data_IF_034539165064
#
_entry.id   IF_034539165064
#
_cell.length_a   1.000
_cell.length_b   1.000
_cell.length_c   1.000
_cell.angle_alpha   90.00
_cell.angle_beta   90.00
_cell.angle_gamma   90.00
#
_symmetry.space_group_name_H-M   'P 1'
#
loop_
_entity.id
_entity.type
_entity.pdbx_description
1 polymer ?
#
# COMPACT_ATOMS: atom_id res chain seq x y z
N UNK A 1 -90.55 9.88 4.02
CA UNK A 1 -88.99 9.87 5.33
C UNK A 1 -88.64 8.48 4.33
N UNK A 2 -87.22 8.41 4.27
CA UNK A 2 -86.06 7.74 4.31
C UNK A 2 -84.82 7.97 4.36
N UNK A 3 -84.11 8.21 4.64
CA UNK A 3 -82.55 9.16 4.26
C UNK A 3 -82.17 8.08 3.31
N UNK A 4 -81.22 8.71 2.41
CA UNK A 4 -80.44 8.06 1.73
C UNK A 4 -79.19 8.53 2.19
N UNK A 5 -78.02 7.92 2.94
CA UNK A 5 -76.79 7.76 3.89
C UNK A 5 -76.03 7.90 2.10
N UNK A 6 -75.09 8.86 2.61
CA UNK A 6 -74.25 9.45 1.59
C UNK A 6 -72.43 8.48 2.06
N UNK A 7 -72.26 7.61 0.87
CA UNK A 7 -71.14 7.05 0.98
C UNK A 7 -69.78 8.13 0.75
N UNK A 8 -69.22 8.47 2.01
CA UNK A 8 -67.61 9.42 1.64
C UNK A 8 -66.78 8.49 0.68
N UNK A 9 -66.28 8.68 -0.76
CA UNK A 9 -65.27 8.36 -1.17
C UNK A 9 -63.69 8.71 -0.45
N UNK A 10 -63.40 7.34 0.46
CA UNK A 10 -62.03 7.60 1.01
C UNK A 10 -61.45 8.03 -0.20
N UNK A 11 -60.85 9.39 -0.76
CA UNK A 11 -59.53 9.64 -1.66
C UNK A 11 -58.33 9.02 -1.06
N UNK A 12 -57.87 8.10 -1.32
CA UNK A 12 -56.39 7.11 -1.44
C UNK A 12 -55.75 8.34 -2.27
N UNK A 13 -55.30 9.46 -1.11
CA UNK A 13 -53.96 10.25 -1.64
C UNK A 13 -52.66 9.36 -1.82
N UNK A 14 -52.39 9.80 -3.40
CA UNK A 14 -51.39 8.85 -3.42
C UNK A 14 -50.12 9.36 -2.50
N UNK A 15 -49.06 8.18 -1.98
CA UNK A 15 -47.64 9.07 -1.15
C UNK A 15 -47.36 9.69 -1.52
N UNK A 16 -46.78 11.17 -1.13
CA UNK A 16 -46.07 12.29 -1.41
C UNK A 16 -44.66 11.61 -1.35
N UNK A 17 -44.08 11.92 -2.66
CA UNK A 17 -42.94 11.36 -2.50
C UNK A 17 -42.33 11.92 -1.56
N UNK A 18 -41.45 10.71 -0.58
CA UNK A 18 -40.57 11.19 0.67
C UNK A 18 -39.63 11.89 0.38
N UNK A 19 -39.08 12.81 1.27
CA UNK A 19 -37.87 13.77 1.09
C UNK A 19 -36.82 12.61 0.74
N UNK A 20 -35.63 12.90 -0.10
CA UNK A 20 -34.46 11.95 -0.08
C UNK A 20 -33.79 11.89 1.15
N UNK A 21 -33.40 12.90 2.01
CA UNK A 21 -33.14 12.98 3.55
C UNK A 21 -33.81 12.06 4.44
N UNK A 22 -35.42 11.95 4.15
CA UNK A 22 -36.42 11.27 5.24
C UNK A 22 -35.98 9.77 4.80
N UNK A 23 -36.41 9.77 3.28
CA UNK A 23 -35.85 8.22 3.08
C UNK A 23 -34.27 7.72 3.54
N UNK A 24 -33.28 8.02 3.72
CA UNK A 24 -32.15 7.62 4.26
C UNK A 24 -32.12 7.78 5.69
N UNK A 25 -32.65 8.44 6.42
CA UNK A 25 -32.86 8.42 7.69
C UNK A 25 -33.46 7.04 8.28
N UNK A 26 -34.98 7.15 7.76
CA UNK A 26 -35.60 5.47 7.82
C UNK A 26 -34.86 4.21 7.53
N UNK A 27 -34.44 4.51 6.57
CA UNK A 27 -33.64 3.57 6.18
C UNK A 27 -32.30 3.04 7.10
N UNK A 28 -32.03 4.00 7.40
CA UNK A 28 -30.18 3.35 8.10
C UNK A 28 -30.88 3.24 9.59
N UNK A 29 -31.67 3.89 10.23
CA UNK A 29 -32.56 3.14 11.32
C UNK A 29 -32.85 2.02 11.25
N UNK A 30 -33.51 1.07 10.08
CA UNK A 30 -33.54 0.13 9.92
C UNK A 30 -32.94 -0.76 9.84
N UNK A 31 -31.85 -0.48 8.78
CA UNK A 31 -30.59 -1.48 8.81
C UNK A 31 -29.65 -1.39 10.05
N UNK A 32 -29.73 -0.75 10.75
CA UNK A 32 -28.60 -0.79 12.30
C UNK A 32 -29.43 -1.77 12.81
N UNK A 33 -30.55 -2.18 12.56
CA UNK A 33 -31.43 -2.88 13.78
C UNK A 33 -31.29 -4.46 13.28
N UNK A 34 -30.75 -4.33 11.72
CA UNK A 34 -31.16 -5.48 11.49
C UNK A 34 -29.32 -6.06 10.73
N UNK A 35 -28.88 -5.29 10.74
CA UNK A 35 -27.02 -5.51 10.67
C UNK A 35 -26.13 -5.15 11.06
N UNK A 36 -25.43 -6.09 10.98
CA UNK A 36 -23.91 -5.73 12.24
C UNK A 36 -23.06 -4.23 11.16
N UNK A 37 -22.42 -4.32 12.40
CA UNK A 37 -21.01 -2.80 11.79
C UNK A 37 -20.38 -3.45 11.35
N UNK A 38 -19.88 -4.60 11.33
CA UNK A 38 -18.93 -5.38 9.88
C UNK A 38 -19.24 -5.97 8.90
N UNK A 39 -20.49 -5.98 8.80
CA UNK A 39 -21.41 -6.18 7.61
C UNK A 39 -21.33 -4.40 6.55
N UNK A 40 -21.32 -3.48 7.24
CA UNK A 40 -21.59 -2.31 7.18
C UNK A 40 -20.38 -1.70 6.45
N UNK A 41 -19.17 -2.39 6.91
CA UNK A 41 -18.10 -1.60 6.79
C UNK A 41 -17.63 -1.44 5.12
N UNK A 42 -17.49 -0.34 4.30
CA UNK A 42 -17.58 0.08 3.18
C UNK A 42 -16.07 -0.81 2.32
N UNK A 43 -15.44 -1.16 3.12
CA UNK A 43 -13.96 -2.02 3.13
C UNK A 43 -13.79 -3.11 3.34
N UNK A 44 -14.69 -3.74 4.55
CA UNK A 44 -14.52 -5.27 4.35
C UNK A 44 -14.49 -5.83 2.93
N UNK A 45 -13.89 -6.97 3.01
CA UNK A 45 -13.52 -7.77 1.92
C UNK A 45 -14.65 -8.98 2.25
N UNK A 46 -15.83 -9.12 1.56
CA UNK A 46 -16.72 -10.57 1.71
C UNK A 46 -17.41 -10.31 0.46
N UNK A 47 -17.45 -11.06 -0.56
CA UNK A 47 -18.10 -11.17 -1.87
C UNK A 47 -19.53 -11.76 -1.31
N UNK A 48 -19.77 -12.19 -0.57
CA UNK A 48 -21.12 -12.53 -0.38
C UNK A 48 -22.17 -10.92 0.30
N UNK A 49 -21.19 -9.96 0.46
CA UNK A 49 -22.11 -9.16 1.84
C UNK A 49 -22.40 -8.20 0.87
N UNK A 50 -22.22 -7.78 -0.29
CA UNK A 50 -22.51 -7.17 -1.31
C UNK A 50 -24.01 -6.89 -1.43
N UNK A 51 -24.59 -8.46 -2.01
CA UNK A 51 -25.76 -9.21 -2.15
C UNK A 51 -26.87 -9.03 -1.04
N UNK A 52 -26.05 -9.18 0.17
CA UNK A 52 -26.74 -9.33 1.54
C UNK A 52 -27.44 -7.98 1.92
N UNK A 53 -26.19 -7.08 1.90
CA UNK A 53 -26.78 -5.95 2.34
C UNK A 53 -27.89 -5.21 1.60
N UNK A 54 -27.80 -5.48 -0.26
CA UNK A 54 -28.77 -4.92 -1.52
C UNK A 54 -29.81 -5.63 -0.92
N UNK A 55 -30.27 -6.64 -0.37
CA UNK A 55 -31.63 -7.18 -0.06
C UNK A 55 -32.13 -6.66 1.33
N UNK A 56 -31.05 -6.56 2.05
CA UNK A 56 -31.85 -5.46 2.91
C UNK A 56 -32.00 -4.28 3.34
N UNK A 57 -31.52 -3.45 1.83
CA UNK A 57 -31.51 -1.95 1.64
C UNK A 57 -33.00 -2.77 1.04
N UNK A 58 -33.57 -3.37 0.25
CA UNK A 58 -34.44 -3.36 -0.79
C UNK A 58 -35.41 -3.82 0.41
N UNK A 59 -35.70 -4.28 1.48
CA UNK A 59 -36.42 -5.03 2.51
C UNK A 59 -36.47 -3.73 3.19
N UNK A 60 -35.86 -2.73 3.47
CA UNK A 60 -35.76 -1.64 4.17
C UNK A 60 -36.60 -0.59 3.16
N UNK A 61 -36.50 -0.25 2.13
CA UNK A 61 -37.19 0.63 1.25
C UNK A 61 -38.48 0.16 1.07
N UNK A 62 -39.21 -1.23 0.96
CA UNK A 62 -40.27 -1.76 0.80
C UNK A 62 -41.20 -1.88 2.48
N UNK A 63 -40.59 -1.88 3.20
CA UNK A 63 -40.67 -1.67 4.84
C UNK A 63 -41.79 0.06 5.20
N UNK A 64 -40.56 1.14 4.60
CA UNK A 64 -41.14 2.02 4.08
C UNK A 64 -41.84 2.18 3.30
N UNK A 65 -42.34 1.57 2.45
CA UNK A 65 -43.49 1.98 1.62
C UNK A 65 -42.77 3.04 0.58
N UNK A 66 -41.98 2.81 0.13
CA UNK A 66 -41.43 3.55 -1.04
C UNK A 66 -41.05 2.90 -2.17
N UNK A 67 -40.73 2.92 -3.64
CA UNK A 67 -40.13 2.08 -4.72
C UNK A 67 -38.77 1.50 -4.67
N UNK A 68 -38.86 0.25 -4.67
CA UNK A 68 -37.29 -0.44 -4.40
C UNK A 68 -36.39 -0.85 -6.18
N UNK A 69 -37.03 0.54 -6.97
CA UNK A 69 -36.24 0.42 -8.34
C UNK A 69 -34.44 0.67 -8.22
N UNK A 70 -34.03 0.17 -9.00
CA UNK A 70 -32.52 0.12 -9.36
C UNK A 70 -31.87 0.88 -8.74
N UNK A 71 -32.35 1.96 -9.40
CA UNK A 71 -31.71 3.67 -9.11
C UNK A 71 -31.43 3.86 -7.75
N UNK A 72 -32.78 3.56 -6.75
CA UNK A 72 -32.87 4.71 -5.61
C UNK A 72 -32.02 3.33 -4.63
N UNK A 73 -32.33 1.67 -4.92
CA UNK A 73 -31.65 1.13 -4.55
C UNK A 73 -29.78 1.67 -4.28
N UNK A 74 -29.53 1.15 -5.87
CA UNK A 74 -28.05 1.66 -5.50
C UNK A 74 -27.66 3.50 -5.01
N UNK A 75 -28.62 4.17 -4.93
CA UNK A 75 -28.17 5.65 -4.33
C UNK A 75 -28.13 5.14 -2.88
N UNK A 76 -29.05 4.38 -2.30
CA UNK A 76 -28.82 4.01 -0.64
C UNK A 76 -28.18 3.26 -0.54
N UNK A 77 -27.37 1.92 -1.21
CA UNK A 77 -26.25 1.37 -1.37
C UNK A 77 -24.69 2.11 -1.14
N UNK A 78 -24.30 3.65 -2.01
CA UNK A 78 -23.43 4.03 -1.95
C UNK A 78 -23.21 5.13 -0.47
N UNK A 79 -24.87 5.98 -0.85
CA UNK A 79 -24.75 6.54 0.44
C UNK A 79 -24.92 6.12 1.89
N UNK A 80 -25.50 5.43 2.20
CA UNK A 80 -25.60 4.27 3.52
C UNK A 80 -24.40 3.68 4.12
N UNK A 81 -24.08 2.46 2.83
CA UNK A 81 -23.45 1.64 3.22
C UNK A 81 -21.88 2.03 2.87
N UNK A 82 -21.84 2.42 1.25
CA UNK A 82 -20.68 2.89 0.95
C UNK A 82 -20.23 3.95 0.91
N UNK A 83 -19.12 4.70 0.60
CA UNK A 83 -18.51 5.98 0.77
C UNK A 83 -19.18 7.28 -0.20
N UNK A 84 -20.32 7.04 -0.32
CA UNK A 84 -21.40 8.00 -1.16
C UNK A 84 -20.67 8.21 -2.84
N UNK A 85 -20.28 9.05 -2.93
CA UNK A 85 -19.70 9.34 -4.78
C UNK A 85 -18.56 8.47 -4.74
N UNK A 86 -18.10 8.75 -3.48
CA UNK A 86 -16.38 8.38 -3.86
C UNK A 86 -16.38 6.32 -4.16
N UNK A 87 -17.26 5.76 -4.19
CA UNK A 87 -17.36 4.34 -3.36
C UNK A 87 -17.08 3.84 -5.36
N UNK A 88 -17.52 4.39 -6.43
CA UNK A 88 -17.22 3.87 -7.52
C UNK A 88 -15.40 4.30 -7.78
N UNK A 89 -14.98 4.56 -7.15
CA UNK A 89 -13.48 5.03 -7.43
C UNK A 89 -12.88 3.79 -5.83
N UNK A 90 -13.65 3.78 -5.30
CA UNK A 90 -13.11 2.20 -4.41
C UNK A 90 -13.39 1.05 -5.40
N UNK A 91 -14.03 1.13 -6.20
CA UNK A 91 -14.08 -0.59 -6.72
C UNK A 91 -13.71 -0.84 -7.64
N UNK A 92 -13.08 0.87 -8.44
CA UNK A 92 -12.08 1.01 -9.68
C UNK A 92 -11.10 -0.03 -9.51
N UNK A 93 -10.19 -1.14 -9.79
CA UNK A 93 -9.08 -1.26 -9.11
C UNK A 93 -7.72 -0.80 -10.15
N UNK A 94 -8.28 0.80 -10.88
CA UNK A 94 -7.28 1.16 -11.57
C UNK A 94 -6.66 2.30 -10.76
N UNK A 95 -7.52 2.48 -9.63
CA UNK A 95 -7.94 3.86 -8.72
C UNK A 95 -6.49 3.77 -7.60
N UNK A 96 -5.63 4.26 -7.51
CA UNK A 96 -4.63 4.33 -6.65
C UNK A 96 -4.74 5.12 -5.27
N UNK A 97 -5.51 6.06 -6.09
CA UNK A 97 -5.37 7.32 -4.70
C UNK A 97 -6.75 7.72 -4.97
N UNK A 98 -7.54 8.51 -3.91
CA UNK A 98 -8.45 10.02 -4.08
C UNK A 98 -8.81 10.91 -3.24
N UNK A 99 -8.41 11.50 -4.30
CA UNK A 99 -8.03 13.34 -3.09
C UNK A 99 -9.25 14.00 -3.42
N UNK A 100 -9.56 14.58 -2.14
CA UNK A 100 -10.91 15.27 -2.06
C UNK A 100 -10.85 17.05 -1.21
N UNK A 101 -10.45 17.78 -2.00
CA UNK A 101 -9.83 19.00 -1.58
C UNK A 101 -10.97 19.63 -1.01
N UNK A 102 -11.90 19.52 -1.55
CA UNK A 102 -13.16 20.08 -0.63
C UNK A 102 -14.62 19.20 -1.50
N UNK A 103 -15.53 19.84 -1.18
CA UNK A 103 -17.03 18.43 -1.63
C UNK A 103 -17.47 18.92 -3.22
N UNK A 104 -16.71 20.11 -3.76
CA UNK A 104 -17.06 20.09 -5.48
C UNK A 104 -15.60 19.72 -5.96
N UNK A 105 -14.80 19.14 -5.58
CA UNK A 105 -13.77 19.22 -5.90
C UNK A 105 -12.16 17.44 -5.52
N UNK A 106 -12.84 16.85 -6.56
CA UNK A 106 -12.06 15.89 -6.06
C UNK A 106 -11.61 15.23 -7.26
N UNK A 107 -10.11 14.49 -7.41
CA UNK A 107 -9.05 14.09 -7.72
C UNK A 107 -9.19 12.57 -7.59
N UNK A 108 -8.65 11.93 -8.40
CA UNK A 108 -8.50 10.17 -8.53
C UNK A 108 -6.96 10.00 -9.31
N UNK A 109 -6.18 9.89 -8.27
CA UNK A 109 -4.79 9.12 -9.86
C UNK A 109 -5.11 7.55 -10.34
N UNK A 110 -5.11 7.56 -11.65
CA UNK A 110 -5.85 6.44 -11.91
C UNK A 110 -4.42 5.95 -13.28
N UNK A 111 -4.03 4.94 -13.01
CA UNK A 111 -3.14 4.16 -14.09
C UNK A 111 -1.95 4.93 -13.74
N UNK A 112 -1.69 5.66 -12.60
CA UNK A 112 -0.49 6.41 -12.21
C UNK A 112 -0.36 7.57 -13.08
N UNK A 113 -1.79 7.97 -13.18
CA UNK A 113 -2.13 9.93 -13.66
C UNK A 113 -3.06 10.38 -12.57
N UNK A 114 -2.79 12.00 -12.14
CA UNK A 114 -3.79 12.52 -11.58
C UNK A 114 -4.48 13.19 -12.15
N UNK A 115 -5.82 12.72 -11.73
CA UNK A 115 -6.97 13.17 -12.93
C UNK A 115 -8.13 14.04 -12.09
N UNK A 116 -8.36 15.23 -12.73
CA UNK A 116 -9.99 15.41 -11.74
C UNK A 116 -10.72 15.09 -12.05
N UNK A 117 -11.85 14.86 -11.49
CA UNK A 117 -13.39 14.41 -11.91
C UNK A 117 -14.35 15.14 -11.76
N UNK A 118 -15.73 14.89 -12.25
CA UNK A 118 -16.76 15.46 -12.11
C UNK A 118 -17.50 15.23 -11.05
N UNK A 119 -17.05 14.24 -9.90
CA UNK A 119 -17.57 14.52 -8.74
C UNK A 119 -17.93 15.05 -7.77
N UNK A 120 -18.75 15.08 -7.27
CA UNK A 120 -19.05 15.72 -6.03
C UNK A 120 -20.26 15.54 -4.97
N UNK A 121 -19.75 16.10 -3.83
CA UNK A 121 -20.55 15.51 -2.61
C UNK A 121 -21.98 16.84 -2.79
N UNK A 122 -22.75 16.63 -2.01
CA UNK A 122 -23.81 17.42 -2.28
C UNK A 122 -23.59 19.23 -1.83
N UNK A 123 -22.94 19.13 -0.65
CA UNK A 123 -22.43 20.02 0.00
C UNK A 123 -21.22 19.68 1.26
N UNK A 124 -20.94 20.49 1.84
CA UNK A 124 -19.55 20.43 2.42
C UNK A 124 -19.66 19.20 3.88
N UNK A 125 -21.28 19.77 4.15
CA UNK A 125 -21.61 18.47 5.31
C UNK A 125 -21.77 16.92 4.70
N UNK A 126 -22.15 16.75 4.00
CA UNK A 126 -22.07 15.85 3.02
C UNK A 126 -20.64 14.78 3.28
N UNK A 127 -19.68 15.64 2.82
CA UNK A 127 -18.61 15.42 3.05
C UNK A 127 -17.91 15.05 4.16
N UNK A 128 -18.54 15.43 5.47
CA UNK A 128 -18.17 15.90 6.61
C UNK A 128 -18.62 14.42 7.12
N UNK A 129 -19.91 14.14 6.63
CA UNK A 129 -20.24 12.74 7.25
C UNK A 129 -19.91 11.68 6.65
N UNK A 130 -19.14 11.53 5.13
CA UNK A 130 -18.71 10.37 4.86
C UNK A 130 -17.33 10.50 5.34
N UNK A 131 -16.32 11.27 5.93
CA UNK A 131 -15.25 11.44 6.88
C UNK A 131 -15.31 10.83 7.82
N UNK A 132 -16.52 11.39 8.74
CA UNK A 132 -17.08 10.85 10.23
C UNK A 132 -16.97 9.13 10.23
N UNK A 133 -17.59 8.59 8.99
CA UNK A 133 -18.23 8.01 8.63
C UNK A 133 -17.11 6.56 8.82
N UNK A 134 -15.72 7.26 8.07
CA UNK A 134 -14.53 6.63 7.46
C UNK A 134 -13.73 6.22 9.30
N UNK A 135 -13.70 7.16 9.61
CA UNK A 135 -12.74 7.74 10.79
C UNK A 135 -13.51 6.49 11.92
N UNK A 136 -14.97 6.56 11.85
CA UNK A 136 -15.56 5.77 12.88
C UNK A 136 -15.46 4.54 12.90
N UNK A 137 -15.24 3.66 11.73
CA UNK A 137 -15.25 2.24 11.55
C UNK A 137 -13.64 2.05 11.95
N UNK A 138 -12.55 3.07 12.03
CA UNK A 138 -11.45 2.55 12.86
C UNK A 138 -11.74 2.75 14.22
N UNK A 139 -12.49 3.22 15.16
CA UNK A 139 -12.72 3.89 16.30
C UNK A 139 -11.41 4.72 16.84
N UNK A 140 -11.56 5.72 15.68
CA UNK A 140 -11.38 7.44 16.19
C UNK A 140 -11.87 8.29 15.62
N UNK A 141 -11.41 9.51 16.40
CA UNK A 141 -12.76 10.64 16.18
C UNK A 141 -11.84 12.10 15.32
N UNK A 142 -12.28 12.69 14.95
CA UNK A 142 -12.46 14.00 14.23
C UNK A 142 -12.83 14.84 14.65
N UNK A 143 -12.51 15.77 15.34
CA UNK A 143 -13.09 17.26 15.66
C UNK A 143 -12.30 18.83 16.04
N UNK A 144 -12.90 19.72 16.37
CA UNK A 144 -12.37 20.73 16.47
C UNK A 144 -11.21 20.79 17.22
N UNK A 145 -11.24 19.75 18.47
CA UNK A 145 -10.30 19.59 18.95
C UNK A 145 -9.05 19.04 18.62
N UNK A 146 -9.35 17.90 17.47
CA UNK A 146 -8.77 16.88 16.89
C UNK A 146 -8.72 17.03 15.70
N UNK A 147 -8.18 18.13 14.50
CA UNK A 147 -8.59 18.04 13.27
C UNK A 147 -7.69 17.43 12.16
N UNK A 148 -6.80 17.09 12.89
CA UNK A 148 -5.97 15.52 11.80
C UNK A 148 -6.46 14.08 12.59
N UNK A 149 -6.69 13.61 11.64
CA UNK A 149 -6.67 11.77 11.33
C UNK A 149 -6.35 10.90 10.54
N UNK A 150 -5.44 9.93 10.78
CA UNK A 150 -4.70 9.24 10.34
C UNK A 150 -5.87 7.89 10.34
N UNK A 151 -6.46 7.34 9.79
CA UNK A 151 -7.13 6.34 9.53
C UNK A 151 -6.46 5.10 8.44
N UNK A 152 -6.74 3.62 9.11
CA UNK A 152 -6.42 2.30 8.47
C UNK A 152 -7.26 1.71 8.52
N UNK A 153 -7.98 1.22 7.07
CA UNK A 153 -9.11 1.04 6.73
C UNK A 153 -9.22 -1.03 6.66
N UNK A 154 -9.96 -1.69 6.54
CA UNK A 154 -9.97 -3.65 6.90
C UNK A 154 -9.37 -3.57 5.77
N UNK A 155 -9.93 -3.05 4.63
CA UNK A 155 -8.96 -3.67 3.62
C UNK A 155 -7.24 -3.57 3.60
N UNK A 156 -7.04 -2.61 4.20
CA UNK A 156 -5.37 -2.10 4.35
C UNK A 156 -5.47 -0.75 3.39
N UNK A 157 -6.48 0.00 3.03
CA UNK A 157 -6.27 1.00 2.94
C UNK A 157 -6.12 2.00 3.62
N UNK A 158 -5.27 3.67 3.41
CA UNK A 158 -5.14 4.57 4.30
C UNK A 158 -5.61 5.15 3.72
N UNK A 159 -7.18 6.44 4.85
CA UNK A 159 -7.00 7.84 5.00
C UNK A 159 -6.42 8.76 5.49
N UNK A 160 -6.37 9.81 5.16
CA UNK A 160 -5.94 10.68 6.08
C UNK A 160 -6.73 12.07 5.63
N UNK A 161 -7.65 12.43 7.13
CA UNK A 161 -8.49 13.34 6.73
C UNK A 161 -7.95 14.74 7.87
N UNK A 162 -8.52 15.92 7.34
CA UNK A 162 -8.22 17.41 7.81
C UNK A 162 -9.58 18.04 8.15
N UNK A 163 -9.48 18.56 9.26
CA UNK A 163 -10.82 19.46 9.58
C UNK A 163 -10.43 21.34 10.49
N UNK A 164 -11.23 22.07 10.41
CA UNK A 164 -10.89 23.16 10.82
C UNK A 164 -10.50 23.11 12.29
N UNK A 165 -9.61 23.40 12.75
CA UNK A 165 -9.06 25.43 12.01
C UNK A 165 -7.63 24.97 11.30
N UNK A 166 -7.05 23.90 11.23
CA UNK A 166 -6.18 23.46 10.30
C UNK A 166 -6.20 23.37 8.71
N UNK A 167 -7.52 23.73 8.00
CA UNK A 167 -8.10 23.21 7.31
C UNK A 167 -9.31 22.58 6.86
N UNK A 168 -9.26 22.34 5.37
CA UNK A 168 -10.67 21.22 5.37
C UNK A 168 -12.15 21.80 5.62
N UNK A 169 -12.79 20.54 5.24
CA UNK A 169 -12.69 19.65 5.35
C UNK A 169 -12.10 18.60 4.41
N UNK A 170 -10.92 17.89 4.18
CA UNK A 170 -10.12 17.27 3.08
C UNK A 170 -10.27 16.08 3.36
N UNK A 171 -9.96 15.19 2.28
CA UNK A 171 -10.32 13.75 2.76
C UNK A 171 -9.10 13.35 1.30
N UNK A 172 -8.04 12.12 1.95
CA UNK A 172 -6.82 11.52 1.11
C UNK A 172 -7.04 10.14 1.30
N UNK A 173 -7.48 9.72 0.33
CA UNK A 173 -7.59 8.29 0.85
C UNK A 173 -6.82 7.49 -0.68
N UNK A 174 -5.54 6.56 0.22
CA UNK A 174 -4.37 6.05 -0.83
C UNK A 174 -5.16 4.45 -0.46
N UNK A 175 -5.64 3.90 -1.52
CA UNK A 175 -6.02 2.36 -2.00
C UNK A 175 -4.81 1.70 -1.72
N UNK A 176 -5.15 0.32 -0.47
CA UNK A 176 -4.06 -0.87 -0.49
C UNK A 176 -4.39 -1.15 -2.18
N UNK A 177 -3.07 -1.63 -2.50
CA UNK A 177 -3.25 -2.17 -4.22
C UNK A 177 -2.74 -3.86 -4.14
N UNK A 178 -3.88 -4.35 -4.32
CA UNK A 178 -4.03 -6.02 -4.15
C UNK A 178 -2.89 -6.83 -5.28
N UNK A 179 -3.03 -5.88 -6.43
CA UNK A 179 -2.02 -6.72 -7.57
C UNK A 179 -0.94 -6.96 -7.67
N UNK A 180 -1.13 -7.91 -7.76
CA UNK A 180 0.02 -9.44 -7.41
C UNK A 180 1.02 -9.29 -8.81
N UNK A 181 1.97 -8.43 -9.12
CA UNK A 181 2.82 -8.25 -9.85
C UNK A 181 4.48 -9.32 -9.61
N UNK A 182 4.35 -10.60 -10.97
CA UNK A 182 5.42 -11.13 -10.87
C UNK A 182 6.69 -10.68 -11.27
N UNK A 183 8.02 -11.63 -11.20
CA UNK A 183 8.90 -11.10 -11.79
C UNK A 183 9.15 -11.13 -13.45
N UNK A 184 8.34 -12.11 -13.79
CA UNK A 184 8.48 -12.87 -15.33
C UNK A 184 7.13 -13.22 -15.73
N UNK A 185 6.41 -13.63 -17.00
CA UNK A 185 5.81 -14.49 -17.32
C UNK A 185 5.83 -15.57 -16.59
N UNK A 186 4.43 -16.31 -16.15
CA UNK A 186 3.93 -17.62 -15.93
C UNK A 186 4.10 -17.85 -14.30
N UNK A 187 4.15 -16.65 -13.57
CA UNK A 187 3.86 -16.70 -12.08
C UNK A 187 2.90 -17.15 -11.71
N UNK A 188 2.33 -16.60 -10.88
CA UNK A 188 0.46 -16.93 -10.10
C UNK A 188 0.03 -15.27 -9.55
N UNK A 189 0.48 -14.01 -10.32
CA UNK A 189 0.30 -13.15 -10.46
C UNK A 189 -0.52 -12.56 -11.36
N UNK A 190 -1.54 -11.47 -11.10
CA UNK A 190 -2.30 -10.78 -12.04
C UNK A 190 -1.78 -10.41 -13.54
N UNK A 191 -0.20 -10.16 -13.21
CA UNK A 191 0.42 -9.56 -14.36
C UNK A 191 1.90 -9.44 -14.08
N UNK A 192 3.04 -9.12 -14.69
CA UNK A 192 4.46 -9.43 -14.15
C UNK A 192 4.79 -7.90 -14.86
N UNK A 193 6.24 -7.79 -14.17
CA UNK A 193 6.82 -6.64 -14.80
C UNK A 193 7.58 -6.72 -16.00
N UNK A 194 8.16 -7.53 -16.34
CA UNK A 194 8.06 -7.40 -18.23
C UNK A 194 7.25 -7.33 -19.10
N UNK A 195 5.81 -7.72 -18.94
CA UNK A 195 4.69 -7.28 -19.37
C UNK A 195 4.11 -6.52 -19.78
N UNK A 196 4.39 -5.54 -18.48
CA UNK A 196 3.97 -4.19 -18.02
C UNK A 196 5.38 -3.23 -18.65
N UNK A 197 6.18 -3.82 -19.53
CA UNK A 197 7.26 -2.86 -19.51
C UNK A 197 8.24 -2.39 -18.60
N UNK A 198 8.32 -2.59 -17.32
CA UNK A 198 8.61 -2.26 -16.16
C UNK A 198 10.23 -2.54 -15.79
N UNK A 199 10.84 -3.85 -16.86
CA UNK A 199 11.97 -4.15 -16.57
C UNK A 199 12.32 -5.76 -18.04
N UNK A 200 13.53 -5.75 -18.35
CA UNK A 200 13.60 -6.72 -19.11
C UNK A 200 13.47 -8.06 -18.65
N UNK A 201 13.12 -8.96 -19.82
CA UNK A 201 13.36 -10.70 -19.50
C UNK A 201 14.57 -10.61 -18.62
N UNK A 202 15.78 -10.69 -18.97
CA UNK A 202 17.30 -10.84 -18.71
C UNK A 202 17.30 -9.85 -17.34
N UNK A 203 17.02 -8.77 -17.30
CA UNK A 203 16.71 -8.15 -15.38
C UNK A 203 15.31 -9.02 -14.59
N UNK A 204 14.44 -9.63 -14.95
CA UNK A 204 13.64 -10.46 -13.89
C UNK A 204 14.57 -12.36 -13.91
N UNK A 205 14.88 -12.36 -14.80
CA UNK A 205 16.13 -13.61 -14.51
C UNK A 205 17.21 -14.06 -13.57
N UNK A 206 17.87 -12.39 -13.56
CA UNK A 206 18.67 -11.99 -12.49
C UNK A 206 18.17 -12.06 -11.45
N UNK A 207 17.26 -11.10 -11.01
CA UNK A 207 16.02 -10.95 -9.99
C UNK A 207 16.06 -12.65 -9.36
N UNK A 208 14.96 -13.10 -10.20
CA UNK A 208 14.78 -14.69 -10.02
C UNK A 208 16.49 -15.37 -9.48
N UNK A 209 17.01 -14.93 -10.05
CA UNK A 209 18.56 -16.34 -9.84
C UNK A 209 19.25 -15.54 -8.18
N UNK A 210 18.98 -13.90 -7.86
CA UNK A 210 19.14 -13.29 -6.78
C UNK A 210 18.31 -14.11 -5.43
N UNK A 211 17.19 -14.00 -5.80
CA UNK A 211 16.01 -14.44 -5.15
C UNK A 211 16.78 -15.84 -4.39
N UNK A 212 16.74 -16.50 -5.51
CA UNK A 212 17.38 -17.93 -5.11
C UNK A 212 18.45 -18.38 -4.43
N UNK A 213 19.39 -17.31 -4.98
CA UNK A 213 21.35 -17.18 -4.23
C UNK A 213 21.33 -16.57 -2.92
N UNK A 214 20.10 -16.29 -2.15
CA UNK A 214 19.79 -15.04 -0.91
C UNK A 214 20.47 -14.64 -1.06
N UNK A 215 20.68 -13.40 -2.22
CA UNK A 215 21.54 -12.20 -2.10
C UNK A 215 20.21 -11.80 -1.46
N UNK A 216 21.61 -10.55 -0.97
CA UNK A 216 20.41 -9.23 0.21
C UNK A 216 20.54 -7.68 -0.92
N UNK A 217 19.39 -7.69 -0.80
CA UNK A 217 19.06 -6.67 -1.75
C UNK A 217 18.14 -5.17 -1.02
N UNK A 218 18.84 -4.38 -1.54
CA UNK A 218 18.28 -2.86 -1.60
C UNK A 218 17.62 -2.08 -2.58
N UNK A 219 16.25 -1.98 -2.20
CA UNK A 219 15.47 -1.56 -3.49
C UNK A 219 15.50 0.49 -3.07
N UNK A 220 16.10 1.18 -3.67
CA UNK A 220 16.16 2.33 -3.69
C UNK A 220 14.97 3.39 -5.15
N UNK A 221 14.32 4.33 -4.55
CA UNK A 221 12.89 4.67 -5.64
C UNK A 221 12.58 6.22 -4.66
N UNK A 222 11.46 6.95 -5.73
CA UNK A 222 11.12 7.93 -4.84
C UNK A 222 9.70 7.51 -4.23
N UNK A 223 8.62 8.24 -3.27
CA UNK A 223 7.45 7.75 -2.95
C UNK A 223 6.46 7.37 -4.18
N UNK A 224 6.12 6.79 -4.13
CA UNK A 224 4.71 5.83 -5.67
C UNK A 224 5.66 5.19 -7.09
N UNK A 225 7.25 5.36 -6.45
CA UNK A 225 7.76 4.53 -7.85
C UNK A 225 7.83 3.31 -7.79
N UNK A 226 6.95 2.42 -6.84
CA UNK A 226 6.67 0.81 -7.02
C UNK A 226 7.92 0.75 -6.32
N UNK A 227 8.47 0.69 -5.25
CA UNK A 227 9.28 0.07 -4.37
C UNK A 227 9.15 -1.38 -3.78
N UNK A 228 7.63 -1.18 -2.88
CA UNK A 228 7.13 -2.02 -2.04
C UNK A 228 6.58 -3.28 -3.25
N UNK A 229 6.19 -2.89 -4.39
CA UNK A 229 5.49 -4.00 -4.87
C UNK A 229 6.78 -4.23 -5.98
N UNK A 230 7.89 -4.20 -6.27
CA UNK A 230 8.95 -5.16 -6.58
C UNK A 230 9.60 -5.88 -5.27
N UNK A 231 9.59 -5.23 -4.28
CA UNK A 231 9.81 -6.08 -3.03
C UNK A 231 9.19 -6.95 -3.17
N UNK A 232 7.70 -6.88 -3.34
CA UNK A 232 6.46 -7.94 -3.07
C UNK A 232 6.99 -9.36 -3.88
N UNK A 233 7.08 -8.57 -5.32
CA UNK A 233 7.56 -9.27 -6.74
C UNK A 233 8.50 -10.53 -6.21
N UNK A 234 9.88 -9.81 -5.75
CA UNK A 234 11.02 -10.44 -5.14
C UNK A 234 10.86 -11.78 -4.08
N UNK A 235 9.92 -10.84 -3.12
CA UNK A 235 9.69 -11.99 -2.05
C UNK A 235 8.34 -12.86 -2.22
N UNK A 236 7.93 -12.95 -3.02
CA UNK A 236 7.03 -13.61 -3.77
C UNK A 236 7.26 -15.27 -4.61
N UNK A 237 9.04 -14.50 -4.66
CA UNK A 237 9.98 -15.90 -5.88
C UNK A 237 10.78 -16.61 -4.98
N UNK A 238 10.62 -16.37 -3.71
CA UNK A 238 11.11 -17.32 -2.61
C UNK A 238 10.79 -18.62 -2.60
N UNK A 239 11.50 -19.23 -2.40
CA UNK A 239 10.95 -21.11 -1.97
C UNK A 239 9.78 -20.99 -0.62
N UNK A 240 9.01 -21.89 -1.03
CA UNK A 240 7.59 -21.88 0.08
C UNK A 240 8.22 -22.98 1.49
N UNK A 241 9.22 -23.00 1.26
CA UNK A 241 9.97 -23.96 2.39
C UNK A 241 10.73 -23.09 3.24
N UNK A 242 10.81 -21.54 3.15
CA UNK A 242 11.58 -20.62 3.56
C UNK A 242 10.62 -20.02 4.70
N UNK A 243 11.12 -19.55 5.90
CA UNK A 243 10.11 -19.32 6.72
C UNK A 243 10.63 -17.58 6.82
N UNK A 244 9.55 -17.08 6.24
CA UNK A 244 9.64 -15.37 5.96
C UNK A 244 9.27 -14.37 6.90
N UNK A 245 9.89 -13.37 7.45
CA UNK A 245 9.40 -12.61 8.35
C UNK A 245 9.05 -11.31 8.08
N UNK A 246 8.63 -10.42 7.51
CA UNK A 246 8.38 -9.09 6.95
C UNK A 246 8.09 -8.55 8.62
N UNK A 247 8.63 -7.12 8.60
CA UNK A 247 8.38 -5.80 9.34
C UNK A 247 7.95 -4.67 8.54
N UNK A 248 6.86 -4.20 8.82
CA UNK A 248 6.74 -3.09 8.49
C UNK A 248 5.89 -1.54 9.54
N UNK A 249 6.26 -0.55 8.70
CA UNK A 249 5.69 0.67 9.91
C UNK A 249 4.23 0.38 9.61
N UNK A 250 3.47 0.40 8.42
CA UNK A 250 2.63 0.17 7.96
C UNK A 250 2.21 -0.89 7.21
N UNK A 251 1.23 -2.22 6.94
CA UNK A 251 1.86 -3.13 6.31
C UNK A 251 1.25 -3.16 5.03
N UNK A 252 1.87 -3.52 4.24
CA UNK A 252 1.85 -3.29 2.30
C UNK A 252 2.11 -4.59 1.48
N UNK A 253 2.81 -5.13 2.40
CA UNK A 253 2.64 -6.17 1.67
C UNK A 253 2.20 -7.33 1.90
N UNK A 254 1.77 -8.43 1.10
CA UNK A 254 0.89 -9.03 1.11
C UNK A 254 1.25 -10.89 0.44
N UNK A 255 1.49 -11.74 1.40
CA UNK A 255 2.31 -12.65 0.44
C UNK A 255 1.66 -13.96 0.66
N UNK A 256 1.66 -14.39 -0.13
CA UNK A 256 0.98 -16.11 -0.26
C UNK A 256 2.13 -17.43 -0.09
N UNK A 257 3.08 -16.72 0.49
CA UNK A 257 3.89 -18.10 1.47
C UNK A 257 3.36 -18.62 2.58
N UNK A 258 3.43 -19.81 2.56
CA UNK A 258 3.08 -20.82 3.29
C UNK A 258 3.56 -20.45 4.65
N UNK A 259 4.85 -20.08 4.97
CA UNK A 259 5.28 -20.07 6.34
C UNK A 259 5.83 -18.11 6.22
N UNK A 260 4.85 -17.19 5.88
CA UNK A 260 5.15 -16.27 6.46
C UNK A 260 4.72 -15.72 7.85
N UNK A 261 5.28 -14.54 8.38
CA UNK A 261 4.98 -13.91 9.70
C UNK A 261 5.00 -12.50 9.28
N UNK A 262 4.08 -11.96 9.67
CA UNK A 262 3.87 -10.55 9.49
C UNK A 262 3.68 -9.93 10.84
N UNK A 263 4.67 -8.61 10.72
CA UNK A 263 5.10 -7.96 11.87
C UNK A 263 5.42 -6.14 11.55
N UNK A 264 3.91 -5.65 12.32
CA UNK A 264 3.57 -4.12 12.25
C UNK A 264 3.91 -3.01 13.14
N UNK A 265 4.03 -2.00 13.21
CA UNK A 265 4.54 -1.53 14.16
C UNK A 265 3.47 -1.01 14.97
N UNK A 266 3.06 -0.57 16.27
CA UNK A 266 2.28 -0.02 16.96
C UNK A 266 2.35 1.43 17.40
N UNK A 267 1.63 2.01 16.62
CA UNK A 267 1.50 3.51 17.02
C UNK A 267 0.39 4.01 17.84
N UNK A 268 0.46 3.75 19.08
CA UNK A 268 -0.47 4.12 20.44
C UNK A 268 -1.56 3.47 20.51
N UNK A 269 -1.87 3.85 21.80
CA UNK A 269 -3.30 3.69 22.31
C UNK A 269 -3.90 2.31 22.41
N UNK A 270 -3.69 1.25 21.82
CA UNK A 270 -4.01 0.21 21.41
C UNK A 270 -4.14 -0.73 22.54
N UNK A 271 -3.26 -0.74 23.04
CA UNK A 271 -2.56 -1.41 24.70
C UNK A 271 -3.07 -0.98 25.65
N UNK A 272 -4.52 -1.53 26.11
CA UNK A 272 -4.85 -1.07 27.22
C UNK A 272 -4.43 -0.47 28.08
N UNK A 273 -4.51 0.58 28.71
CA UNK A 273 -3.67 1.39 29.44
C UNK A 273 -3.89 0.99 31.19
N UNK A 274 -3.23 0.26 31.66
CA UNK A 274 -3.46 0.74 33.50
C UNK A 274 -1.76 0.85 33.35
N UNK A 275 -1.50 2.24 33.14
CA UNK A 275 -0.65 3.11 34.09
C UNK A 275 0.70 3.78 32.99
N UNK A 276 0.94 4.36 33.33
CA UNK A 276 2.01 5.86 32.72
C UNK A 276 2.76 5.08 31.58
N UNK A 277 2.60 5.81 30.70
CA UNK A 277 3.29 6.14 29.37
C UNK A 277 3.08 5.03 28.04
N UNK A 278 3.19 5.64 26.88
CA UNK A 278 2.76 5.37 25.54
C UNK A 278 3.71 4.21 25.08
N UNK A 279 3.47 3.02 24.99
CA UNK A 279 4.31 2.22 24.11
C UNK A 279 4.67 2.13 22.98
N UNK A 280 5.02 2.33 22.21
CA UNK A 280 5.35 2.76 20.99
C UNK A 280 6.27 1.52 20.67
N UNK A 281 5.93 0.58 19.92
CA UNK A 281 6.87 -0.36 18.93
C UNK A 281 7.47 -0.01 17.80
N UNK A 282 8.64 0.13 17.33
CA UNK A 282 8.96 0.56 16.61
C UNK A 282 9.79 -0.53 15.17
N UNK A 283 10.27 -0.28 14.18
CA UNK A 283 10.49 -0.88 13.48
C UNK A 283 12.20 -1.72 14.16
N UNK A 284 12.63 -0.77 14.68
CA UNK A 284 13.53 -1.58 15.53
C UNK A 284 13.52 -2.18 16.41
N UNK A 285 13.14 -2.16 17.43
CA UNK A 285 11.53 -3.43 18.45
C UNK A 285 11.88 -4.45 17.64
N UNK A 286 10.86 -4.07 16.38
CA UNK A 286 10.75 -5.47 15.83
C UNK A 286 11.37 -6.56 15.17
N UNK A 287 12.33 -5.59 14.81
CA UNK A 287 13.35 -6.49 14.07
C UNK A 287 14.61 -6.97 14.76
N UNK A 288 15.12 -6.57 16.19
CA UNK A 288 15.56 -7.16 17.40
C UNK A 288 14.47 -8.68 18.03
N UNK A 289 13.45 -8.60 17.47
CA UNK A 289 12.28 -9.19 18.24
C UNK A 289 12.36 -10.58 17.01
N UNK A 290 12.45 -10.27 15.93
CA UNK A 290 12.54 -11.03 14.75
C UNK A 290 13.64 -12.26 14.50
N UNK A 291 14.96 -11.69 15.00
CA UNK A 291 16.54 -12.21 15.48
C UNK A 291 15.91 -13.73 16.22
N UNK A 292 14.92 -14.14 17.17
CA UNK A 292 14.62 -14.76 18.12
C UNK A 292 13.29 -15.57 17.57
N UNK A 293 12.93 -14.99 16.38
CA UNK A 293 11.45 -15.88 16.13
C UNK A 293 12.36 -17.03 14.82
N UNK A 294 13.44 -16.83 14.38
CA UNK A 294 14.46 -18.31 13.80
C UNK A 294 14.06 -17.51 12.29
N UNK A 295 13.87 -17.09 11.55
CA UNK A 295 13.65 -16.29 9.95
C UNK A 295 14.31 -16.89 9.19
N UNK A 296 14.20 -17.36 8.19
CA UNK A 296 15.29 -17.85 7.36
C UNK A 296 15.39 -17.06 6.52
N UNK A 297 14.30 -15.43 5.78
CA UNK A 297 14.78 -14.12 5.25
C UNK A 297 13.48 -13.10 6.30
N UNK A 298 14.37 -11.81 6.16
CA UNK A 298 14.04 -11.02 6.95
C UNK A 298 13.74 -9.56 6.10
N UNK A 299 12.33 -9.63 6.07
CA UNK A 299 12.19 -8.39 4.86
C UNK A 299 11.46 -6.91 5.64
N UNK A 300 12.21 -5.95 5.45
CA UNK A 300 12.02 -4.61 6.28
C UNK A 300 11.39 -3.73 5.06
N UNK A 301 10.61 -3.45 5.41
CA UNK A 301 9.31 -2.55 4.19
C UNK A 301 10.33 -1.34 3.81
N UNK A 302 10.31 -0.65 4.92
CA UNK A 302 11.52 0.93 4.42
C UNK A 302 12.29 0.77 5.64
N UNK A 303 13.21 1.23 5.05
CA UNK A 303 14.81 2.33 6.17
C UNK A 303 14.29 3.97 6.08
N UNK A 304 13.02 4.47 7.32
CA UNK A 304 13.24 5.67 7.22
C UNK A 304 14.17 6.43 8.36
N UNK A 305 14.37 6.00 9.56
CA UNK A 305 15.13 6.62 10.87
C UNK A 305 16.24 5.51 10.82
N UNK A 306 17.10 6.31 11.60
CA UNK A 306 18.90 6.05 12.24
C UNK A 306 18.52 4.58 12.95
N UNK A 307 17.75 4.60 13.92
CA UNK A 307 18.15 3.19 14.74
C UNK A 307 16.78 1.92 13.43
N UNK A 308 16.19 2.37 12.72
CA UNK A 308 15.98 1.61 11.43
C UNK A 308 17.39 0.85 11.02
N UNK A 309 17.34 1.66 10.34
CA UNK A 309 19.11 1.44 9.61
C UNK A 309 19.86 0.51 10.24
N UNK A 310 20.34 1.12 11.33
CA UNK A 310 21.44 0.44 12.44
C UNK A 310 20.85 -1.46 12.80
N UNK A 311 19.41 -1.13 13.00
CA UNK A 311 19.46 -2.59 13.92
C UNK A 311 18.87 -3.71 12.44
N UNK A 312 18.73 -2.78 11.33
CA UNK A 312 18.38 -3.54 9.81
C UNK A 312 19.87 -4.57 9.78
N UNK A 313 21.18 -3.80 9.37
CA UNK A 313 22.47 -3.70 9.33
C UNK A 313 23.27 -4.33 9.98
N UNK A 314 22.64 -4.53 11.22
CA UNK A 314 23.03 -5.64 12.53
C UNK A 314 22.22 -6.94 11.83
N UNK A 315 20.96 -6.87 12.04
CA UNK A 315 20.46 -8.14 11.78
C UNK A 315 20.69 -9.09 10.71
N UNK A 316 20.60 -8.11 9.59
CA UNK A 316 21.16 -8.57 8.24
C UNK A 316 22.84 -9.03 8.03
N UNK A 317 23.55 -8.58 9.18
CA UNK A 317 24.81 -9.49 9.32
C UNK A 317 24.98 -10.56 9.58
N UNK A 318 23.93 -10.91 10.71
CA UNK A 318 24.34 -12.18 11.75
C UNK A 318 23.79 -13.91 11.33
N UNK A 319 23.86 -13.34 9.60
CA UNK A 319 23.17 -14.55 9.07
C UNK A 319 21.85 -14.92 8.36
N UNK A 320 21.26 -13.94 8.36
CA UNK A 320 20.02 -14.03 7.37
C UNK A 320 19.76 -13.80 6.23
N UNK A 321 20.49 -14.23 5.82
CA UNK A 321 20.80 -14.40 3.59
C UNK A 321 20.13 -14.22 3.37
N UNK A 322 19.83 -13.52 1.93
CA UNK A 322 18.63 -13.35 1.01
C UNK A 322 17.70 -12.51 1.57
N UNK A 323 18.08 -11.79 2.21
CA UNK A 323 16.91 -10.52 3.22
C UNK A 323 16.88 -9.31 1.77
N UNK A 324 15.60 -8.70 2.31
CA UNK A 324 15.76 -7.52 1.48
C UNK A 324 15.05 -6.27 2.02
N UNK A 325 15.29 -4.76 1.58
CA UNK A 325 14.42 -3.62 2.18
C UNK A 325 14.61 -2.59 0.79
N UNK A 326 13.98 -1.34 1.34
CA UNK A 326 13.86 -0.59 0.91
C UNK A 326 14.05 0.90 1.01
N UNK A 327 14.46 1.85 0.64
CA UNK A 327 15.02 3.52 1.14
C UNK A 327 14.20 4.24 -0.29
N UNK A 328 13.95 5.30 0.47
CA UNK A 328 13.88 6.18 -0.25
C UNK A 328 15.42 7.15 -0.80
N UNK A 329 15.42 6.83 -1.97
CA UNK A 329 16.77 7.48 -2.23
C UNK A 329 16.16 7.94 -4.13
N UNK A 330 17.40 8.59 -4.84
CA UNK A 330 17.37 9.81 -6.24
C UNK A 330 17.78 8.28 -7.00
N UNK A 331 18.93 6.99 -6.70
CA UNK A 331 19.76 6.16 -7.17
C UNK A 331 19.86 5.14 -6.48
N UNK A 332 21.05 4.57 -6.86
CA UNK A 332 21.70 3.28 -5.89
C UNK A 332 22.75 3.90 -5.00
N UNK A 333 24.04 4.90 -5.56
CA UNK A 333 24.74 5.95 -5.22
C UNK A 333 24.27 6.33 -3.87
N UNK A 334 22.80 7.10 -4.07
CA UNK A 334 22.11 8.04 -2.79
C UNK A 334 21.45 7.21 -1.98
N UNK A 335 21.07 6.20 -2.39
CA UNK A 335 20.76 5.10 -1.32
C UNK A 335 21.67 4.67 -0.49
N UNK A 336 23.16 4.77 -0.67
CA UNK A 336 23.77 4.03 0.01
C UNK A 336 24.22 5.25 0.76
N UNK A 337 24.39 6.56 0.18
CA UNK A 337 24.42 7.74 1.02
C UNK A 337 24.34 8.21 2.26
N UNK A 338 22.42 7.69 1.98
CA UNK A 338 21.15 8.05 2.54
C UNK A 338 21.60 7.08 4.16
N UNK A 339 21.67 5.99 3.80
CA UNK A 339 21.90 4.56 4.73
C UNK A 339 22.84 5.09 5.34
N UNK A 340 24.30 5.53 4.84
CA UNK A 340 25.54 6.00 5.78
C UNK A 340 24.88 7.43 6.93
N UNK A 341 24.48 8.00 6.06
CA UNK A 341 23.56 8.79 6.71
C UNK A 341 22.92 9.03 8.28
N UNK A 342 21.92 8.10 8.00
CA UNK A 342 21.33 7.66 8.76
C UNK A 342 21.55 6.82 9.96
N UNK A 343 22.86 5.54 9.58
CA UNK A 343 23.25 5.37 10.48
C UNK A 343 24.15 5.81 11.70
N UNK A 344 24.62 6.83 10.82
CA UNK A 344 26.59 7.77 11.78
C UNK A 344 25.76 8.53 12.32
N UNK A 345 24.08 9.32 12.25
CA UNK A 345 23.53 10.58 12.85
C UNK A 345 23.32 9.95 14.33
N UNK A 346 22.96 8.67 14.44
CA UNK A 346 22.24 8.71 15.94
C UNK A 346 23.74 7.42 16.64
N UNK A 347 24.72 6.86 15.53
CA UNK A 347 25.63 6.43 16.10
C UNK A 347 27.55 6.69 15.75
N UNK A 348 27.16 7.93 15.52
CA UNK A 348 28.58 9.18 15.75
C UNK A 348 30.01 8.07 16.02
N UNK A 349 30.30 7.21 17.00
CA UNK A 349 31.18 6.98 17.27
C UNK A 349 31.65 5.90 16.01
N UNK A 350 30.95 5.72 15.08
CA UNK A 350 31.26 4.53 14.28
C UNK A 350 31.61 5.61 12.84
N UNK A 351 33.06 5.25 12.44
CA UNK A 351 33.59 5.89 11.31
C UNK A 351 32.96 5.63 10.25
N UNK A 352 33.08 6.60 9.28
CA UNK A 352 32.66 6.88 8.08
C UNK A 352 33.19 5.06 7.34
N UNK A 353 34.21 5.35 7.23
CA UNK A 353 34.79 3.95 6.32
C UNK A 353 34.33 2.49 7.88
N UNK A 354 34.15 2.52 8.85
CA UNK A 354 33.42 1.29 8.99
C UNK A 354 32.07 1.17 8.83
N UNK A 355 31.16 2.03 8.93
CA UNK A 355 29.80 2.35 8.49
C UNK A 355 29.67 1.72 7.02
N UNK A 356 30.68 2.12 5.98
CA UNK A 356 30.37 1.54 4.72
C UNK A 356 31.08 0.14 4.25
N UNK A 357 32.00 -0.05 5.31
CA UNK A 357 32.43 -1.69 5.28
C UNK A 357 31.39 -2.58 5.82
N UNK A 358 30.72 -1.74 7.04
CA UNK A 358 29.57 -2.84 7.36
C UNK A 358 28.50 -2.61 6.07
N UNK A 359 27.79 -1.91 5.42
CA UNK A 359 26.91 -1.83 4.51
C UNK A 359 27.19 -2.86 3.07
N UNK A 360 28.55 -2.37 2.95
CA UNK A 360 28.93 -3.46 1.99
C UNK A 360 29.05 -4.81 1.85
N UNK A 361 29.22 -5.37 3.54
CA UNK A 361 28.94 -6.80 3.93
C UNK A 361 27.81 -7.21 3.92
N UNK A 362 26.69 -6.29 4.15
CA UNK A 362 25.32 -6.66 4.34
C UNK A 362 24.63 -6.45 2.87
N UNK A 363 24.95 -5.84 1.79
CA UNK A 363 24.30 -5.97 0.85
C UNK A 363 24.91 -6.38 -0.33
N UNK A 364 24.65 -6.80 -1.42
CA UNK A 364 25.05 -7.76 -2.60
C UNK A 364 24.56 -7.14 -3.76
N UNK A 365 23.11 -6.54 -4.12
CA UNK A 365 22.56 -6.00 -4.71
C UNK A 365 22.02 -4.91 -4.73
N UNK A 366 22.11 -3.75 -5.45
CA UNK A 366 21.00 -2.73 -5.47
C UNK A 366 20.15 -1.85 -6.69
N UNK A 367 19.14 -2.18 -6.07
CA UNK A 367 18.21 -1.87 -7.19
C UNK A 367 17.35 -0.69 -7.19
N UNK A 368 17.28 0.52 -8.40
CA UNK A 368 16.35 1.76 -8.54
C UNK A 368 15.36 1.28 -9.11
N UNK A 369 14.35 1.86 -9.00
CA UNK A 369 13.07 1.81 -9.68
C UNK A 369 12.53 3.92 -9.35
N UNK A 370 11.65 3.53 -10.50
CA UNK A 370 11.55 5.16 -10.92
C UNK A 370 10.33 4.95 -11.36
N UNK A 371 9.21 5.83 -11.63
CA UNK A 371 7.96 6.43 -12.23
C UNK A 371 8.10 7.34 -12.73
N UNK A 372 7.64 7.13 -14.12
CA UNK A 372 8.11 7.91 -15.59
C UNK A 372 6.83 9.30 -15.93
N UNK A 373 6.71 10.00 -16.09
CA UNK A 373 5.98 10.73 -16.48
C UNK A 373 4.98 10.00 -17.62
N UNK A 374 3.95 9.75 -17.26
CA UNK A 374 3.03 8.51 -17.72
C UNK A 374 2.28 7.46 -16.89
N UNK A 375 3.10 7.38 -15.83
CA UNK A 375 3.09 6.60 -15.13
C UNK A 375 3.87 5.03 -14.56
N UNK A 376 4.43 4.96 -15.67
CA UNK A 376 5.14 3.68 -16.24
C UNK A 376 6.31 3.96 -14.63
N UNK A 377 5.72 2.53 -14.21
CA UNK A 377 7.05 2.04 -12.91
C UNK A 377 7.66 1.25 -13.79
N UNK A 378 9.18 1.42 -14.12
CA UNK A 378 10.25 0.84 -14.58
C UNK A 378 12.14 0.81 -13.57
N UNK A 379 12.22 -0.50 -13.25
CA UNK A 379 13.64 -0.28 -12.92
C UNK A 379 14.25 0.07 -13.95
N UNK A 380 15.08 0.82 -13.39
CA UNK A 380 16.38 2.02 -13.78
C UNK A 380 17.84 1.56 -13.94
N UNK A 381 18.07 0.90 -12.72
CA UNK A 381 19.29 0.43 -12.50
C UNK A 381 19.81 -0.73 -11.46
N UNK A 382 20.37 -2.05 -12.14
CA UNK A 382 20.65 -2.99 -11.28
C UNK A 382 22.20 -2.74 -11.18
N UNK A 383 22.51 -2.55 -9.58
CA UNK A 383 24.24 -2.46 -9.48
C UNK A 383 24.55 -3.32 -8.28
N UNK A 384 25.42 -4.38 -8.77
CA UNK A 384 26.26 -5.38 -7.56
C UNK A 384 27.25 -4.64 -6.45
N UNK A 385 27.04 -4.41 -5.12
CA UNK A 385 27.80 -3.94 -4.18
C UNK A 385 29.18 -4.89 -3.88
N UNK A 386 30.29 -4.62 -4.53
CA UNK A 386 31.45 -5.77 -4.33
C UNK A 386 32.27 -5.19 -3.18
N UNK A 387 31.54 -4.50 -1.92
CA UNK A 387 32.49 -4.13 -1.12
C UNK A 387 33.24 -2.95 -1.08
N UNK A 388 33.83 -2.80 -0.42
CA UNK A 388 34.66 -0.88 -0.43
C UNK A 388 36.00 -1.12 -1.14
N UNK A 389 36.27 -0.33 -1.59
CA UNK A 389 38.24 0.31 -2.23
C UNK A 389 39.10 0.41 -1.15
N UNK A 390 40.18 0.37 -1.65
CA UNK A 390 41.27 1.05 -0.69
C UNK A 390 41.59 2.43 -0.17
N UNK A 391 40.44 3.13 -1.28
CA UNK A 391 40.62 4.63 -0.49
C UNK A 391 39.26 4.57 -0.01
N UNK A 392 38.30 3.72 0.61
CA UNK A 392 37.07 3.41 1.79
C UNK A 392 35.88 3.89 0.77
N UNK A 393 36.09 3.89 -0.41
CA UNK A 393 34.64 4.17 -1.50
C UNK A 393 34.12 2.49 -1.72
N UNK A 394 32.91 2.63 -2.33
CA UNK A 394 32.15 1.21 -2.81
C UNK A 394 33.02 0.94 -3.85
N UNK A 395 32.59 -0.37 -4.30
CA UNK A 395 32.73 -0.80 -5.53
C UNK A 395 31.87 -1.22 -6.19
N UNK A 396 31.20 -0.46 -7.11
CA UNK A 396 29.72 -0.85 -7.76
C UNK A 396 30.04 -1.37 -9.32
N UNK A 397 29.20 -2.11 -9.47
CA UNK A 397 29.06 -2.29 -10.66
C UNK A 397 27.81 -2.95 -11.45
N UNK A 398 27.69 -1.93 -12.72
CA UNK A 398 26.62 -2.13 -13.16
C UNK A 398 26.60 -2.97 -13.39
N UNK A 399 24.75 -3.33 -13.47
CA UNK A 399 24.81 -5.22 -14.64
C UNK A 399 23.14 -4.32 -15.37
N UNK A 400 22.62 -3.75 -14.76
CA UNK A 400 21.68 -3.00 -16.25
C UNK A 400 21.51 -1.71 -15.66
N UNK A 401 21.06 -0.92 -17.08
CA UNK A 401 20.58 0.22 -16.54
C UNK A 401 19.49 0.42 -18.00
N UNK A 402 18.75 1.31 -17.83
CA UNK A 402 17.58 1.85 -18.36
C UNK A 402 18.31 3.29 -19.07
N UNK A 403 18.07 3.33 -20.35
CA UNK A 403 18.16 4.73 -21.35
C UNK A 403 16.71 4.98 -21.41
N UNK A 404 16.38 6.20 -21.94
CA UNK A 404 14.92 6.30 -22.20
C UNK A 404 15.26 7.10 -23.42
N UNK A 405 13.93 6.64 -24.39
CA UNK A 405 13.88 7.41 -25.50
C UNK A 405 12.31 7.52 -26.18
N UNK A 406 12.61 8.89 -26.37
CA UNK A 406 11.20 9.70 -26.68
C UNK A 406 10.53 9.38 -28.13
N UNK A 407 9.37 8.59 -27.98
CA UNK A 407 8.39 7.86 -28.84
C UNK A 407 7.24 8.35 -28.55
N UNK A 408 6.09 8.61 -29.56
CA UNK A 408 4.89 8.94 -29.49
C UNK A 408 4.33 9.91 -28.29
N UNK A 409 5.48 11.04 -27.84
CA UNK A 409 5.14 12.14 -26.90
C UNK A 409 5.23 11.31 -25.52
N UNK A 410 6.19 10.70 -25.55
CA UNK A 410 6.40 9.54 -24.16
C UNK A 410 7.56 8.74 -24.33
N UNK A 411 7.98 8.71 -23.11
CA UNK A 411 9.66 8.42 -22.85
C UNK A 411 9.56 6.70 -22.47
N UNK A 412 9.79 6.10 -22.84
CA UNK A 412 10.00 4.18 -22.96
C UNK A 412 11.42 4.13 -22.83
N UNK A 413 11.39 3.17 -21.55
CA UNK A 413 12.83 2.25 -21.18
C UNK A 413 13.24 1.64 -21.78
N UNK A 414 14.71 1.25 -22.53
CA UNK A 414 15.49 0.42 -23.28
C UNK A 414 16.69 -0.01 -22.51
N UNK A 415 16.33 -0.83 -21.91
CA UNK A 415 17.23 -1.81 -21.45
C UNK A 415 18.40 -2.27 -21.46
N UNK A 416 19.46 -2.37 -21.39
CA UNK A 416 21.00 -2.71 -21.54
C UNK A 416 21.77 -3.36 -20.42
N UNK A 417 21.97 -4.57 -20.65
CA UNK A 417 23.06 -5.21 -19.97
C UNK A 417 24.79 -4.40 -20.05
N UNK A 418 25.40 -4.54 -18.63
CA UNK A 418 26.53 -3.93 -18.92
C UNK A 418 27.51 -4.49 -19.87
N UNK A 419 27.52 -4.49 -20.60
CA UNK A 419 28.74 -4.98 -21.56
C UNK A 419 30.10 -6.27 -20.83
N UNK A 420 29.58 -7.07 -20.87
CA UNK A 420 30.94 -7.98 -20.18
C UNK A 420 31.05 -8.15 -18.60
N UNK A 421 29.74 -8.08 -18.18
CA UNK A 421 29.77 -7.79 -16.38
C UNK A 421 30.12 -9.59 -16.16
N UNK A 422 30.92 -9.49 -15.16
CA UNK A 422 30.45 -10.60 -14.27
C UNK A 422 30.67 -10.76 -12.79
N UNK A 423 29.51 -11.37 -12.09
CA UNK A 423 29.72 -11.34 -10.88
C UNK A 423 30.85 -11.32 -10.28
N UNK A 424 31.01 -10.27 -9.09
CA UNK A 424 32.28 -10.53 -8.45
C UNK A 424 32.39 -11.65 -7.41
N UNK A 425 33.10 -11.58 -6.58
CA UNK A 425 33.84 -12.64 -6.11
C UNK A 425 32.36 -12.96 -5.00
N UNK A 426 31.86 -12.38 -4.37
CA UNK A 426 31.11 -12.25 -3.06
C UNK A 426 29.50 -13.03 -4.15
N UNK A 427 29.38 -12.09 -5.13
CA UNK A 427 27.93 -12.72 -5.65
C UNK A 427 28.22 -14.15 -5.86
N UNK A 428 29.16 -13.86 -6.80
CA UNK A 428 29.73 -15.61 -7.47
C UNK A 428 29.65 -16.57 -6.37
N UNK A 429 30.36 -16.64 -5.47
CA UNK A 429 30.63 -17.43 -3.95
C UNK A 429 29.20 -18.06 -3.99
N UNK A 430 28.08 -16.94 -3.85
CA UNK A 430 26.43 -17.08 -3.50
C UNK A 430 25.91 -17.94 -4.86
N UNK A 431 26.18 -17.28 -5.94
CA UNK A 431 25.43 -18.60 -7.05
C UNK A 431 26.23 -19.87 -6.72
N UNK A 432 27.56 -19.89 -6.75
CA UNK A 432 28.35 -21.89 -6.53
C UNK A 432 27.39 -22.49 -5.25
N UNK A 433 27.47 -21.49 -4.21
CA UNK A 433 26.85 -22.05 -2.81
C UNK A 433 25.73 -23.15 -3.04
N UNK A 434 24.84 -21.80 -3.73
CA UNK A 434 23.34 -22.65 -3.69
C UNK A 434 23.09 -23.45 -5.11
N UNK A 435 23.98 -23.57 -5.72
CA UNK A 435 23.67 -24.37 -7.27
C UNK A 435 23.09 -23.31 -8.35
N UNK A 436 22.86 -22.38 -8.11
CA UNK A 436 22.53 -21.05 -8.97
C UNK A 436 23.50 -20.80 -10.41
N UNK A 437 22.87 -21.22 -11.58
CA UNK A 437 23.45 -20.59 -12.69
C UNK A 437 22.38 -19.80 -13.29
N UNK A 438 23.01 -18.74 -13.76
CA UNK A 438 22.94 -17.33 -14.32
C UNK A 438 24.07 -17.04 -14.86
N UNK A 439 23.71 -16.95 -16.29
CA UNK A 439 24.80 -16.34 -17.89
C UNK A 439 24.25 -15.20 -18.00
N UNK A 440 24.89 -14.09 -17.76
CA UNK A 440 24.80 -12.90 -18.82
C UNK A 440 24.60 -13.18 -20.24
#
# INVERSE_FOLDING_TARGET
MAEVGHYGRDTVTAPVAAEPGEMRSRVRAYLSLHLDTDITDPFARAPDRVPLIRAKVIEAVRACGWSDDDQTVAWLMDDLVGLGPLQKYMDDPRVSDVLVNRWDEVYVERDGRLLPTATRFRDQAHLEQVIQKIVALVGREISVEKPLVDARMSDGSRANAVYAPVGGPTLCIRKFNHLKLDLAPGGNGDADWVGAGGMSGPMAEFLLAMARCRANVLISGATGAGKSTLLRSLVSSFPDEERVVTIEDTAELELDSPHWVKLECVHSKSLGDHGSGERRLDVADLVQNALRMRPDRLIIGEIRHSKEAYYTLEALNTGHDGSATTIHASGCDDALARLELLVTRDFPALGTREVRGYIARVFNVLIHVTRLRGGLRCVTDITELDGVDDSGGYRLRSIFQARFEAADGALHPVFEAAPGYRPGPRLRRRLEVEGVRWIS
#
